data_IF_509879972230
#
_entry.id   IF_509879972230
#
_cell.length_a   1.000
_cell.length_b   1.000
_cell.length_c   1.000
_cell.angle_alpha   90.00
_cell.angle_beta   90.00
_cell.angle_gamma   90.00
#
_symmetry.space_group_name_H-M   'P 1'
#
loop_
_entity.id
_entity.type
_entity.pdbx_description
1 polymer ?
#
# COMPACT_ATOMS: atom_id res chain seq x y z
N UNK A 1 41.40 41.98 -32.65
CA UNK A 1 42.00 41.23 -31.92
C UNK A 1 41.19 39.03 -31.98
N UNK A 2 42.22 38.56 -32.80
CA UNK A 2 41.81 36.79 -32.69
C UNK A 2 41.65 36.04 -31.62
N UNK A 3 40.53 35.70 -30.60
CA UNK A 3 41.02 34.93 -29.67
C UNK A 3 41.59 33.62 -29.90
N UNK A 4 42.22 33.19 -29.59
CA UNK A 4 43.08 31.87 -30.11
C UNK A 4 42.73 31.34 -28.68
N UNK A 5 41.32 30.69 -29.06
CA UNK A 5 41.55 29.61 -27.00
C UNK A 5 41.82 28.41 -27.87
N UNK A 6 43.06 28.19 -26.93
CA UNK A 6 43.53 26.86 -26.91
C UNK A 6 42.55 26.11 -26.17
N UNK A 7 41.73 25.36 -26.77
CA UNK A 7 41.09 24.12 -25.95
C UNK A 7 41.98 23.35 -25.89
N UNK A 8 43.01 23.19 -24.50
CA UNK A 8 43.73 22.01 -24.22
C UNK A 8 42.33 20.87 -24.23
N UNK A 9 42.93 19.87 -24.94
CA UNK A 9 42.17 18.80 -24.73
C UNK A 9 42.64 18.10 -23.37
N UNK A 10 41.43 17.74 -23.03
CA UNK A 10 42.06 16.92 -21.64
C UNK A 10 42.13 15.18 -22.10
N UNK A 11 43.54 14.95 -21.73
CA UNK A 11 44.11 13.69 -22.15
C UNK A 11 42.62 12.91 -21.48
N UNK A 12 41.66 12.31 -22.49
CA UNK A 12 40.56 11.29 -21.98
C UNK A 12 41.24 9.89 -21.47
N UNK A 13 42.56 10.10 -21.46
CA UNK A 13 43.34 8.46 -21.50
C UNK A 13 43.16 7.84 -20.34
N UNK A 14 43.34 8.35 -18.98
CA UNK A 14 43.36 7.83 -18.07
C UNK A 14 42.20 8.45 -16.86
N UNK A 15 41.01 8.42 -17.45
CA UNK A 15 40.10 8.90 -16.27
C UNK A 15 39.31 7.12 -15.92
N UNK A 16 39.57 6.79 -15.41
CA UNK A 16 38.92 5.10 -14.88
C UNK A 16 37.29 5.93 -14.26
N UNK A 17 36.29 6.35 -14.27
CA UNK A 17 35.33 7.09 -13.83
C UNK A 17 34.63 5.23 -13.16
N UNK A 18 34.83 5.47 -11.35
CA UNK A 18 34.26 4.65 -10.60
C UNK A 18 32.55 4.62 -10.69
N UNK A 19 31.99 4.34 -11.83
CA UNK A 19 30.24 4.63 -12.05
C UNK A 19 30.05 3.57 -10.38
N UNK A 20 30.73 3.05 -9.81
CA UNK A 20 30.24 2.01 -8.41
C UNK A 20 30.05 2.67 -8.16
N UNK A 21 30.59 4.11 -7.69
CA UNK A 21 29.70 4.98 -6.74
C UNK A 21 28.72 5.96 -6.65
N UNK A 22 28.39 6.04 -7.72
CA UNK A 22 27.10 6.61 -8.59
C UNK A 22 25.92 5.87 -8.30
N UNK A 23 26.11 4.55 -8.90
CA UNK A 23 24.96 2.99 -9.39
C UNK A 23 24.58 2.97 -7.71
N UNK A 24 25.76 2.61 -6.91
CA UNK A 24 25.30 2.70 -5.42
C UNK A 24 24.07 3.70 -4.60
N UNK A 25 24.78 4.76 -5.22
CA UNK A 25 24.18 6.04 -4.42
C UNK A 25 22.60 5.91 -4.90
N UNK A 26 22.11 5.69 -5.86
CA UNK A 26 21.14 5.58 -6.88
C UNK A 26 20.18 4.52 -6.15
N UNK A 27 20.72 2.95 -5.93
CA UNK A 27 20.46 1.65 -5.41
C UNK A 27 19.72 1.97 -4.06
N UNK A 28 20.66 2.67 -3.21
CA UNK A 28 20.31 3.41 -2.03
C UNK A 28 19.05 3.84 -2.07
N UNK A 29 18.93 5.49 -2.55
CA UNK A 29 18.21 6.11 -2.95
C UNK A 29 16.75 5.16 -3.19
N UNK A 30 16.55 4.42 -4.03
CA UNK A 30 15.83 3.89 -4.00
C UNK A 30 15.42 2.78 -3.01
N UNK A 31 15.98 2.35 -2.86
CA UNK A 31 16.06 1.57 -1.53
C UNK A 31 14.95 2.28 0.33
N UNK A 32 15.66 3.11 0.12
CA UNK A 32 15.27 4.58 1.36
C UNK A 32 13.54 5.07 0.17
N UNK A 33 13.63 5.10 -0.75
CA UNK A 33 12.27 5.46 -1.32
C UNK A 33 10.82 4.10 -1.11
N UNK A 34 11.68 2.97 -1.04
CA UNK A 34 10.84 1.37 -0.66
C UNK A 34 10.08 1.15 0.32
N UNK A 35 11.62 1.36 1.36
CA UNK A 35 11.15 1.69 2.72
C UNK A 35 10.25 2.75 3.07
N UNK A 36 10.03 3.85 2.85
CA UNK A 36 9.48 4.88 2.77
C UNK A 36 8.18 4.59 2.31
N UNK A 37 7.92 4.20 1.29
CA UNK A 37 6.77 3.50 0.70
C UNK A 37 5.80 2.38 1.43
N UNK A 38 6.57 1.47 2.17
CA UNK A 38 6.34 0.34 2.84
C UNK A 38 5.84 1.45 4.35
N UNK A 39 6.07 2.22 4.69
CA UNK A 39 5.67 3.21 5.74
C UNK A 39 4.53 3.84 5.75
N UNK A 40 4.08 4.61 4.25
CA UNK A 40 3.00 4.82 4.11
C UNK A 40 1.94 4.05 3.83
N UNK A 41 2.25 2.90 3.46
CA UNK A 41 1.19 1.68 3.38
C UNK A 41 0.42 1.32 4.56
N UNK A 42 1.49 1.38 6.13
CA UNK A 42 1.25 0.94 7.23
C UNK A 42 -0.10 2.33 7.87
N UNK A 43 0.60 3.51 7.05
CA UNK A 43 -0.31 4.54 7.72
C UNK A 43 -1.36 4.45 7.07
N UNK A 44 -2.17 4.20 5.47
CA UNK A 44 -2.74 3.95 5.30
C UNK A 44 -4.16 3.48 6.02
N UNK A 45 -3.18 2.04 6.08
CA UNK A 45 -4.20 1.06 6.94
C UNK A 45 -4.30 1.07 8.34
N UNK A 46 -4.16 2.00 8.82
CA UNK A 46 -4.14 2.73 10.50
C UNK A 46 -5.53 3.86 10.09
N UNK A 47 -5.23 4.42 8.60
CA UNK A 47 -6.35 5.19 8.67
C UNK A 47 -7.28 4.55 8.15
N UNK A 48 -7.27 3.41 7.09
CA UNK A 48 -9.19 2.82 7.03
C UNK A 48 -9.42 2.23 7.92
N UNK A 49 -8.44 1.48 8.85
CA UNK A 49 -9.07 0.39 10.15
C UNK A 49 -9.93 1.47 11.00
N UNK A 50 -9.35 2.72 11.41
CA UNK A 50 -9.86 3.78 12.43
C UNK A 50 -11.44 4.10 11.19
N UNK A 51 -11.47 5.00 10.01
CA UNK A 51 -12.81 5.51 9.59
C UNK A 51 -13.40 4.14 9.42
N UNK A 52 -13.01 2.86 9.55
CA UNK A 52 -14.06 1.25 9.62
C UNK A 52 -14.84 1.24 11.15
N UNK A 53 -13.88 1.60 12.12
CA UNK A 53 -14.19 1.76 13.41
C UNK A 53 -15.38 2.69 13.71
N UNK A 54 -15.01 3.91 12.84
CA UNK A 54 -16.15 5.02 13.18
C UNK A 54 -17.47 4.33 12.38
N UNK A 55 -17.70 3.71 10.69
CA UNK A 55 -18.76 3.18 10.34
C UNK A 55 -19.61 2.26 10.92
N UNK A 56 -18.45 1.53 11.76
CA UNK A 56 -19.33 0.29 12.93
C UNK A 56 -20.20 0.95 13.35
N UNK A 57 -20.50 1.88 14.07
CA UNK A 57 -21.28 2.29 15.04
C UNK A 57 -22.95 2.94 14.17
N UNK A 58 -22.40 3.29 12.90
CA UNK A 58 -23.26 3.82 11.21
C UNK A 58 -23.97 2.91 11.09
N UNK A 59 -23.37 1.83 11.07
CA UNK A 59 -24.02 -0.05 10.80
C UNK A 59 -24.67 -0.04 11.66
N UNK A 60 -24.74 -0.37 12.68
CA UNK A 60 -25.33 -0.34 14.21
C UNK A 60 -26.54 0.04 14.02
N UNK A 61 -26.69 1.39 13.74
CA UNK A 61 -27.70 2.33 13.56
C UNK A 61 -28.27 1.64 12.74
N UNK A 62 -28.54 1.47 11.35
CA UNK A 62 -28.84 0.74 10.48
C UNK A 62 -29.87 -0.45 11.10
N UNK A 63 -28.87 -1.56 11.87
CA UNK A 63 -29.34 -2.43 12.10
C UNK A 63 -30.76 -2.21 13.32
N UNK A 64 -30.15 -1.63 14.23
CA UNK A 64 -31.27 -1.02 14.98
C UNK A 64 -32.41 -0.08 14.14
N UNK A 65 -32.31 0.70 13.40
CA UNK A 65 -33.69 0.96 12.62
C UNK A 65 -34.50 -0.52 11.62
N UNK A 66 -33.43 -1.26 10.91
CA UNK A 66 -33.59 -2.38 10.35
C UNK A 66 -35.16 -3.48 11.65
N UNK A 67 -34.44 -3.60 12.59
CA UNK A 67 -34.82 -4.26 14.22
C UNK A 67 -36.23 -3.53 13.98
N UNK A 68 -36.28 -2.93 14.29
CA UNK A 68 -37.38 -1.75 14.85
C UNK A 68 -38.50 -1.48 13.43
N UNK A 69 -38.22 -1.92 12.48
CA UNK A 69 -39.36 -2.02 10.91
C UNK A 69 -40.20 -2.59 11.71
N UNK A 70 -41.69 -2.04 11.36
CA UNK A 70 -42.89 -3.10 11.75
C UNK A 70 -43.22 -3.24 10.21
N UNK A 71 -43.87 -4.70 10.34
CA UNK A 71 -44.25 -5.52 9.64
C UNK A 71 -45.18 -4.58 8.27
N UNK A 72 -44.91 -5.04 7.02
CA UNK A 72 -45.72 -4.54 6.24
C UNK A 72 -47.12 -4.65 5.33
N UNK A 73 -48.04 -3.22 5.67
CA UNK A 73 -49.40 -3.73 5.61
C UNK A 73 -49.71 -3.95 4.03
N UNK A 74 -49.06 -3.22 3.29
CA UNK A 74 -49.18 -2.78 1.96
C UNK A 74 -47.96 -3.85 1.38
N UNK A 75 -48.56 -4.07 -0.08
CA UNK A 75 -47.43 -5.10 -1.15
C UNK A 75 -46.17 -3.81 -0.86
N UNK A 76 -46.50 -2.85 -1.33
CA UNK A 76 -45.26 -1.68 -2.23
C UNK A 76 -44.50 -1.36 -0.35
N UNK A 77 -44.80 -1.62 0.87
CA UNK A 77 -44.16 -1.78 2.24
C UNK A 77 -43.44 -2.91 1.90
N UNK A 78 -44.44 -4.03 1.23
CA UNK A 78 -43.19 -5.66 1.30
C UNK A 78 -42.24 -5.35 0.69
N UNK A 79 -42.37 -4.74 -0.73
CA UNK A 79 -41.04 -5.05 -1.49
C UNK A 79 -39.64 -4.04 -1.26
N UNK A 80 -40.29 -3.00 -0.12
CA UNK A 80 -39.38 -1.60 0.26
C UNK A 80 -38.54 -2.67 0.99
N UNK A 81 -38.95 -3.44 2.52
CA UNK A 81 -39.12 -4.26 3.22
C UNK A 81 -37.71 -5.45 2.88
N UNK A 82 -38.07 -6.39 1.96
CA UNK A 82 -37.25 -7.48 1.53
C UNK A 82 -35.99 -6.29 0.90
N UNK A 83 -36.00 -5.61 0.27
CA UNK A 83 -34.96 -4.74 -0.64
C UNK A 83 -34.23 -4.11 0.73
N UNK A 84 -34.62 -3.46 1.97
CA UNK A 84 -33.76 -2.87 2.76
C UNK A 84 -33.09 -4.25 3.51
N UNK A 85 -33.67 -5.58 3.56
CA UNK A 85 -32.94 -6.80 4.03
C UNK A 85 -31.87 -7.14 3.64
N UNK A 86 -32.12 -7.23 2.22
CA UNK A 86 -31.00 -7.71 0.86
C UNK A 86 -29.88 -6.68 0.56
N UNK A 87 -30.23 -5.22 0.68
CA UNK A 87 -29.08 -4.40 1.22
C UNK A 87 -27.87 -4.41 2.18
N UNK A 88 -28.77 -4.66 3.49
CA UNK A 88 -28.54 -5.16 4.83
C UNK A 88 -27.14 -6.21 4.99
N UNK A 89 -27.59 -7.09 4.46
CA UNK A 89 -26.65 -8.11 4.22
C UNK A 89 -25.49 -7.88 3.19
N UNK A 90 -25.84 -7.18 2.21
CA UNK A 90 -24.68 -7.22 0.92
C UNK A 90 -23.71 -5.68 1.63
N UNK A 91 -24.21 -4.74 2.55
CA UNK A 91 -23.51 -4.09 3.36
C UNK A 91 -22.88 -4.51 4.90
N UNK A 92 -23.41 -5.81 5.21
CA UNK A 92 -22.57 -6.68 6.44
C UNK A 92 -21.59 -7.37 5.66
N UNK A 93 -22.16 -7.58 4.55
CA UNK A 93 -20.94 -9.18 4.05
C UNK A 93 -19.42 -8.19 3.15
N UNK A 94 -19.87 -7.29 2.98
CA UNK A 94 -19.17 -6.11 2.34
C UNK A 94 -18.29 -5.87 3.24
N UNK A 95 -18.64 -5.37 4.43
CA UNK A 95 -17.62 -4.45 5.58
C UNK A 95 -16.80 -5.63 6.55
N UNK A 96 -17.73 -7.18 6.68
CA UNK A 96 -16.82 -7.87 7.58
C UNK A 96 -15.62 -7.99 6.43
N UNK A 97 -15.98 -8.56 4.80
CA UNK A 97 -14.83 -8.83 4.72
C UNK A 97 -13.70 -7.87 4.55
N UNK A 98 -14.04 -6.53 4.25
CA UNK A 98 -12.88 -5.66 4.39
C UNK A 98 -12.39 -5.61 5.80
N UNK A 99 -12.75 -5.33 6.95
CA UNK A 99 -12.60 -5.64 7.80
C UNK A 99 -11.43 -7.14 8.39
N UNK A 100 -11.65 -8.43 7.42
CA UNK A 100 -10.76 -9.49 7.58
C UNK A 100 -9.32 -8.86 6.53
N UNK A 101 -9.73 -8.56 5.84
CA UNK A 101 -8.56 -7.93 4.83
C UNK A 101 -7.74 -6.82 5.88
N UNK A 102 -8.26 -6.08 6.26
CA UNK A 102 -7.65 -4.96 6.93
C UNK A 102 -7.10 -5.36 7.88
N UNK A 103 -7.39 -6.63 8.97
CA UNK A 103 -6.65 -7.38 9.83
C UNK A 103 -5.57 -8.27 9.51
N UNK A 104 -5.80 -8.59 8.06
CA UNK A 104 -4.43 -9.21 7.41
C UNK A 104 -3.41 -8.61 7.02
N UNK A 105 -3.87 -7.02 6.73
CA UNK A 105 -3.11 -6.17 6.31
C UNK A 105 -2.12 -5.26 7.14
N UNK A 106 -2.81 -5.92 8.78
CA UNK A 106 -1.84 -5.49 9.79
C UNK A 106 -0.17 -5.89 10.21
N UNK A 107 -0.55 -6.98 9.17
CA UNK A 107 0.81 -7.79 9.50
C UNK A 107 1.62 -6.98 8.85
N UNK A 108 3.25 -6.95 9.85
CA UNK A 108 4.05 -6.28 9.35
C UNK A 108 4.72 -6.66 7.78
N UNK A 109 4.57 -6.09 6.91
CA UNK A 109 5.59 -6.27 5.82
C UNK A 109 6.77 -6.49 6.30
N UNK A 110 7.37 -7.98 6.22
CA UNK A 110 9.05 -8.38 6.05
C UNK A 110 9.45 -7.65 4.76
N UNK A 111 10.23 -6.39 4.84
CA UNK A 111 10.96 -6.14 3.90
C UNK A 111 12.46 -7.05 4.19
N UNK A 112 13.10 -7.33 3.09
CA UNK A 112 14.28 -7.67 3.51
C UNK A 112 15.20 -6.44 3.18
N UNK A 113 16.24 -7.31 4.40
CA UNK A 113 17.21 -6.06 5.07
C UNK A 113 18.56 -6.42 4.65
N UNK A 114 19.27 -5.11 4.42
CA UNK A 114 21.16 -5.42 4.67
C UNK A 114 21.41 -6.79 5.89
N UNK A 115 21.89 -7.80 5.36
CA UNK A 115 22.75 -8.36 6.23
C UNK A 115 24.08 -8.20 6.33
N UNK A 116 24.63 -8.18 7.47
CA UNK A 116 25.92 -7.59 7.20
C UNK A 116 27.04 -8.42 7.62
N UNK A 117 26.41 -9.96 7.46
CA UNK A 117 27.49 -11.48 7.05
C UNK A 117 27.96 -11.13 5.77
N UNK A 118 27.17 -10.79 4.79
CA UNK A 118 27.99 -11.18 3.51
C UNK A 118 29.18 -9.70 3.69
N UNK A 119 29.48 -8.90 4.51
CA UNK A 119 30.46 -8.35 4.65
C UNK A 119 31.52 -9.13 5.00
N UNK A 120 31.51 -10.23 5.86
CA UNK A 120 32.49 -11.43 6.39
C UNK A 120 32.47 -12.17 5.51
N UNK A 121 31.86 -12.71 4.53
CA UNK A 121 31.48 -13.81 4.12
C UNK A 121 32.39 -13.15 2.83
N UNK A 122 32.03 -12.38 2.11
CA UNK A 122 32.87 -11.74 0.98
C UNK A 122 34.36 -11.05 1.38
N UNK A 123 34.74 -10.99 2.38
CA UNK A 123 35.75 -10.14 2.79
C UNK A 123 35.96 -8.86 2.22
N UNK A 124 34.62 -8.20 2.15
CA UNK A 124 34.66 -7.15 1.55
C UNK A 124 35.16 -5.75 1.91
N UNK A 125 35.65 -5.62 3.30
CA UNK A 125 36.99 -4.98 3.71
C UNK A 125 38.69 -5.15 2.48
N UNK A 126 38.89 -6.34 2.06
CA UNK A 126 40.02 -6.18 1.49
C UNK A 126 39.64 -6.33 0.06
N UNK A 127 38.26 -5.76 -0.26
CA UNK A 127 38.51 -5.59 -1.73
C UNK A 127 38.23 -4.38 -2.18
N UNK A 128 38.66 -4.08 -3.62
CA UNK A 128 38.93 -2.77 -4.01
C UNK A 128 37.04 -2.11 -3.74
N UNK A 129 37.34 -0.53 -4.02
CA UNK A 129 36.10 -0.20 -3.61
C UNK A 129 35.14 -0.31 -4.92
N UNK A 130 35.56 -0.42 -5.96
CA UNK A 130 34.51 -0.61 -7.04
C UNK A 130 33.76 -2.34 -7.10
N UNK A 131 34.70 -3.17 -6.35
CA UNK A 131 33.89 -4.54 -6.27
C UNK A 131 33.50 -4.49 -5.17
N UNK A 132 33.53 -3.72 -4.32
CA UNK A 132 32.96 -4.09 -3.16
C UNK A 132 31.32 -2.92 -3.31
N UNK A 133 31.22 -1.58 -3.48
CA UNK A 133 30.21 -1.28 -4.63
C UNK A 133 29.69 -2.05 -5.02
N UNK A 134 29.63 -2.67 -6.83
CA UNK A 134 29.08 -3.24 -7.50
C UNK A 134 28.31 -4.85 -6.39
N UNK A 135 28.69 -5.47 -5.83
CA UNK A 135 28.50 -6.16 -4.53
C UNK A 135 27.10 -6.01 -3.77
N UNK A 136 27.29 -4.69 -3.15
CA UNK A 136 26.21 -4.05 -2.71
C UNK A 136 24.87 -3.95 -4.04
N UNK A 137 25.22 -3.11 -4.73
CA UNK A 137 24.41 -2.35 -5.81
C UNK A 137 23.02 -3.69 -6.29
N UNK A 138 24.17 -5.17 -6.60
CA UNK A 138 23.61 -6.43 -6.89
C UNK A 138 22.51 -6.71 -5.53
N UNK A 139 23.05 -6.80 -4.18
CA UNK A 139 22.02 -6.90 -3.38
C UNK A 139 21.34 -6.28 -3.15
N UNK A 140 20.93 -5.10 -2.95
CA UNK A 140 19.88 -4.13 -2.68
C UNK A 140 19.29 -4.15 -3.99
N UNK A 141 19.57 -4.29 -5.16
CA UNK A 141 18.65 -4.26 -6.46
C UNK A 141 17.67 -5.37 -5.78
N UNK A 142 18.26 -6.45 -5.71
CA UNK A 142 17.45 -8.14 -5.20
C UNK A 142 16.30 -7.72 -4.39
N UNK A 143 16.98 -6.56 -2.93
CA UNK A 143 15.92 -6.60 -2.16
C UNK A 143 14.60 -5.65 -2.72
N UNK A 144 15.34 -4.59 -3.30
CA UNK A 144 14.23 -3.51 -3.87
C UNK A 144 13.14 -4.24 -4.87
N UNK A 145 13.38 -5.47 -5.91
CA UNK A 145 12.86 -6.03 -6.39
C UNK A 145 11.81 -6.87 -5.81
N UNK A 146 12.34 -7.45 -4.51
CA UNK A 146 11.70 -8.62 -3.87
C UNK A 146 10.37 -7.70 -3.08
N UNK A 147 11.26 -6.46 -2.23
CA UNK A 147 10.26 -5.62 -1.72
C UNK A 147 9.39 -5.11 -2.00
N UNK A 148 9.33 -4.48 -3.46
CA UNK A 148 8.09 -3.91 -4.26
C UNK A 148 7.47 -5.05 -4.22
N UNK A 149 7.87 -6.03 -5.27
CA UNK A 149 6.25 -7.10 -5.30
C UNK A 149 6.05 -7.50 -4.21
N UNK A 150 6.10 -7.86 -3.10
CA UNK A 150 5.79 -8.01 -1.72
C UNK A 150 4.63 -7.01 -1.56
N UNK A 151 5.14 -5.42 -1.59
CA UNK A 151 4.44 -4.54 -1.50
C UNK A 151 3.11 -3.73 -2.64
N UNK A 152 3.48 -4.21 -3.81
CA UNK A 152 2.60 -4.43 -4.73
C UNK A 152 1.03 -5.15 -4.47
N UNK A 153 1.76 -6.73 -4.09
CA UNK A 153 0.55 -7.17 -3.45
C UNK A 153 -0.46 -6.84 -2.33
N UNK A 154 0.47 -6.53 -1.70
CA UNK A 154 -0.21 -5.87 -0.46
C UNK A 154 -1.32 -4.41 -0.90
N UNK A 155 -0.65 -3.51 -1.72
CA UNK A 155 -1.33 -2.51 -2.07
C UNK A 155 -2.62 -2.95 -2.79
N UNK A 156 -2.58 -3.87 -3.94
CA UNK A 156 -3.77 -4.68 -4.45
C UNK A 156 -5.00 -4.67 -3.57
N UNK A 157 -4.24 -5.47 -2.03
CA UNK A 157 -5.58 -5.97 -1.17
C UNK A 157 -5.96 -4.62 -0.58
N UNK A 158 -4.96 -3.73 -0.61
CA UNK A 158 -5.74 -1.83 -0.04
C UNK A 158 -6.83 -2.03 -1.13
N UNK A 159 -6.51 -1.49 -2.26
CA UNK A 159 -7.33 -1.30 -3.68
C UNK A 159 -8.98 -1.92 -3.44
N UNK A 160 -8.98 -3.16 -2.92
CA UNK A 160 -9.71 -3.91 -3.19
C UNK A 160 -10.78 -3.69 -1.85
N UNK A 161 -10.31 -3.25 -0.40
CA UNK A 161 -10.62 -2.83 0.56
C UNK A 161 -11.30 -1.43 -0.09
N UNK A 162 -11.06 -0.49 -0.20
CA UNK A 162 -11.04 0.61 -0.38
C UNK A 162 -12.42 0.84 -1.43
N UNK A 163 -12.28 0.09 -2.82
CA UNK A 163 -13.61 -0.40 -3.04
C UNK A 163 -14.66 -1.15 -2.70
N UNK A 164 -14.91 -2.38 -1.67
CA UNK A 164 -16.05 -2.74 -0.93
C UNK A 164 -16.41 -1.87 0.07
N UNK A 165 -14.99 -0.63 1.01
CA UNK A 165 -15.74 0.20 1.64
C UNK A 165 -16.94 1.42 0.97
N UNK A 166 -16.31 1.62 -0.41
CA UNK A 166 -16.79 2.58 -1.07
C UNK A 166 -18.36 1.97 -1.21
N UNK A 167 -18.56 0.82 -1.97
CA UNK A 167 -19.87 0.42 -1.58
C UNK A 167 -20.79 0.01 -0.57
N UNK A 168 -20.00 -0.05 0.39
CA UNK A 168 -20.48 -0.36 1.84
C UNK A 168 -21.38 1.41 2.27
N UNK A 169 -20.50 2.55 1.63
CA UNK A 169 -20.59 3.82 2.08
C UNK A 169 -21.71 4.41 1.51
N UNK A 170 -21.60 4.07 0.23
CA UNK A 170 -22.70 4.02 -0.85
C UNK A 170 -24.51 3.62 -0.81
N UNK A 171 -24.24 1.95 -0.26
CA UNK A 171 -25.26 1.13 -0.09
C UNK A 171 -25.48 1.49 1.23
N UNK A 172 -25.24 2.12 2.61
CA UNK A 172 -25.28 2.20 3.68
C UNK A 172 -26.36 3.48 3.74
N UNK A 173 -25.89 4.67 3.23
CA UNK A 173 -26.42 6.16 2.53
C UNK A 173 -27.99 5.63 1.92
N UNK A 174 -28.04 4.63 1.01
CA UNK A 174 -29.33 4.34 0.20
C UNK A 174 -30.13 3.79 1.19
N UNK A 175 -29.74 2.92 1.69
CA UNK A 175 -30.20 1.95 2.85
C UNK A 175 -30.91 2.48 3.73
N UNK A 176 -30.19 3.78 4.46
CA UNK A 176 -30.77 4.90 5.42
C UNK A 176 -31.94 6.14 5.28
N UNK A 177 -31.58 6.08 3.46
CA UNK A 177 -32.60 6.78 2.90
C UNK A 177 -33.95 6.10 2.57
N UNK A 178 -33.49 4.29 2.25
CA UNK A 178 -35.23 3.76 2.02
C UNK A 178 -35.83 3.67 3.13
N UNK A 179 -35.11 3.52 4.52
CA UNK A 179 -35.78 3.22 5.89
C UNK A 179 -36.63 4.57 6.16
N UNK A 180 -36.15 5.74 5.63
CA UNK A 180 -36.71 6.96 6.31
C UNK A 180 -37.99 6.90 5.52
N UNK A 181 -38.83 6.20 4.11
CA UNK A 181 -40.08 6.46 3.38
C UNK A 181 -40.31 4.83 3.96
N UNK A 182 -40.19 3.91 4.58
CA UNK A 182 -40.45 2.55 4.55
C UNK A 182 -40.69 2.75 6.09
#
# INVERSE_FOLDING_TARGET
MEYNVKINKVDTQNMSYDSSAECLEITLEEYKHVTERANKYDNKIYIMITFCSVFFAFILTLLDKLVTLSFPQTTRAGIIFVLCIVLFIIISLCYISSMLILVIGLRPIKLHRFNPKLLIDYSLWNKASSQANMLAVKQYTEFVLSNNEALEKAYKKISIVTLLMSIVVSFSFVEYILLIFA
#
